data_IF_233853566259
#
_entry.id   IF_233853566259
#
_cell.length_a   1.000
_cell.length_b   1.000
_cell.length_c   1.000
_cell.angle_alpha   90.00
_cell.angle_beta   90.00
_cell.angle_gamma   90.00
#
_symmetry.space_group_name_H-M   'P 1'
#
loop_
_entity.id
_entity.type
_entity.pdbx_description
1 polymer ?
#
# COMPACT_ATOMS: atom_id res chain seq x y z
N UNK A 1 -20.02 -30.54 17.16
CA UNK A 1 -20.74 -31.22 18.60
C UNK A 1 -22.05 -31.44 18.73
N UNK A 2 -22.68 -32.69 19.21
CA UNK A 2 -23.93 -33.17 18.98
C UNK A 2 -24.69 -32.54 19.81
N UNK A 3 -25.71 -31.97 19.60
CA UNK A 3 -26.81 -31.39 21.07
C UNK A 3 -28.04 -32.34 21.23
N UNK A 4 -27.79 -32.63 22.14
CA UNK A 4 -29.02 -33.54 22.44
C UNK A 4 -29.90 -32.99 24.11
N UNK A 5 -29.29 -32.68 24.85
CA UNK A 5 -30.02 -32.17 26.31
C UNK A 5 -30.65 -31.11 26.22
N UNK A 6 -30.15 -29.47 25.08
CA UNK A 6 -30.65 -28.50 25.44
C UNK A 6 -31.72 -28.75 24.61
N UNK A 7 -32.16 -30.06 23.70
CA UNK A 7 -33.44 -29.82 22.88
C UNK A 7 -34.57 -29.79 23.96
N UNK A 8 -35.48 -28.96 23.28
CA UNK A 8 -36.87 -28.58 23.44
C UNK A 8 -37.98 -29.93 24.43
N UNK A 9 -37.18 -31.43 23.10
CA UNK A 9 -38.28 -32.49 23.05
C UNK A 9 -37.71 -32.97 24.19
N UNK A 10 -35.81 -32.75 24.12
CA UNK A 10 -35.02 -33.66 25.57
C UNK A 10 -35.64 -32.90 26.73
N UNK A 11 -35.39 -31.69 27.18
CA UNK A 11 -36.12 -31.28 28.32
C UNK A 11 -37.16 -31.21 28.89
N UNK A 12 -38.53 -31.48 27.78
CA UNK A 12 -39.88 -32.05 28.52
C UNK A 12 -39.57 -33.43 28.27
N UNK A 13 -38.88 -34.02 27.86
CA UNK A 13 -38.91 -35.56 28.14
C UNK A 13 -38.60 -36.19 29.65
N UNK A 14 -37.31 -35.27 29.84
CA UNK A 14 -36.59 -35.23 31.31
C UNK A 14 -37.14 -34.62 32.29
N UNK A 15 -38.28 -33.56 32.08
CA UNK A 15 -39.07 -32.66 33.14
C UNK A 15 -40.22 -33.59 33.45
N UNK A 16 -41.04 -34.46 32.62
CA UNK A 16 -41.81 -35.03 32.48
C UNK A 16 -41.54 -36.95 33.39
N UNK A 17 -40.19 -37.07 32.79
CA UNK A 17 -39.78 -38.26 33.91
C UNK A 17 -39.64 -38.48 34.86
N UNK A 18 -38.74 -37.12 35.72
CA UNK A 18 -38.59 -36.79 36.45
C UNK A 18 -39.71 -36.56 37.74
N UNK A 19 -40.96 -35.93 37.20
CA UNK A 19 -42.14 -36.22 37.81
C UNK A 19 -42.86 -37.83 37.92
N UNK A 20 -42.88 -38.47 36.78
CA UNK A 20 -43.01 -40.34 37.22
C UNK A 20 -41.76 -40.47 38.16
N UNK A 21 -40.80 -40.50 38.07
CA UNK A 21 -40.05 -41.12 39.40
C UNK A 21 -40.43 -40.15 41.17
N UNK A 22 -40.75 -39.22 40.89
CA UNK A 22 -41.20 -38.42 42.03
C UNK A 22 -42.76 -39.21 42.76
N UNK A 23 -43.61 -39.68 41.86
CA UNK A 23 -44.44 -40.20 42.26
C UNK A 23 -44.05 -42.07 42.37
N UNK A 24 -43.14 -42.04 42.59
CA UNK A 24 -42.71 -43.85 42.90
C UNK A 24 -42.64 -43.93 44.79
N UNK A 25 -43.21 -45.03 45.21
CA UNK A 25 -42.97 -45.69 46.59
C UNK A 25 -41.88 -46.46 46.37
N UNK A 26 -40.18 -46.17 47.02
CA UNK A 26 -39.45 -47.52 46.95
C UNK A 26 -40.05 -48.18 48.03
N UNK A 27 -39.61 -49.59 47.63
CA UNK A 27 -39.69 -50.72 48.69
C UNK A 27 -38.72 -51.01 49.44
N UNK A 28 -37.71 -50.59 49.45
CA UNK A 28 -36.13 -50.70 50.29
C UNK A 28 -35.43 -49.62 50.27
N UNK A 29 -34.37 -49.46 50.64
CA UNK A 29 -33.39 -48.25 50.96
C UNK A 29 -32.48 -48.34 49.27
N UNK A 30 -32.05 -49.56 48.88
CA UNK A 30 -31.49 -49.20 47.77
C UNK A 30 -32.50 -48.72 46.54
N UNK A 31 -33.18 -49.24 46.58
CA UNK A 31 -34.55 -48.44 45.48
C UNK A 31 -34.93 -47.29 45.55
N UNK A 32 -34.34 -46.59 46.63
CA UNK A 32 -34.86 -44.96 47.50
C UNK A 32 -33.57 -44.54 46.98
N UNK A 33 -32.66 -44.90 46.74
CA UNK A 33 -30.95 -44.32 46.85
C UNK A 33 -30.55 -44.58 45.14
N UNK A 34 -31.50 -45.57 44.44
CA UNK A 34 -30.97 -45.88 42.92
C UNK A 34 -32.05 -44.61 42.79
N UNK A 35 -33.75 -44.67 42.95
CA UNK A 35 -34.18 -43.34 42.14
C UNK A 35 -33.69 -41.69 42.75
N UNK A 36 -33.07 -41.75 43.74
CA UNK A 36 -32.68 -40.16 43.72
C UNK A 36 -31.24 -40.50 42.91
N UNK A 37 -30.42 -41.32 42.86
CA UNK A 37 -29.78 -40.92 41.78
C UNK A 37 -29.82 -40.57 39.95
N UNK A 38 -31.26 -41.42 39.65
CA UNK A 38 -31.49 -41.10 38.78
C UNK A 38 -32.13 -39.67 38.80
N UNK A 39 -33.03 -39.47 39.83
CA UNK A 39 -33.36 -38.03 40.00
C UNK A 39 -32.81 -37.00 39.93
N UNK A 40 -31.36 -36.94 40.78
CA UNK A 40 -30.26 -35.96 40.27
C UNK A 40 -29.31 -35.87 39.19
N UNK A 41 -29.29 -36.66 37.97
CA UNK A 41 -28.88 -36.71 37.22
C UNK A 41 -29.76 -36.70 35.94
N UNK A 42 -30.85 -36.79 36.05
CA UNK A 42 -31.73 -35.89 34.97
C UNK A 42 -32.51 -35.19 35.52
N UNK A 43 -32.46 -33.67 36.74
CA UNK A 43 -32.45 -32.78 36.97
C UNK A 43 -30.85 -32.11 36.72
N UNK A 44 -30.06 -32.35 37.02
CA UNK A 44 -29.00 -32.17 36.19
C UNK A 44 -29.18 -31.62 34.61
N UNK A 45 -29.31 -32.74 34.26
CA UNK A 45 -29.67 -32.67 32.07
C UNK A 45 -30.26 -31.42 32.16
N UNK A 46 -31.51 -31.71 32.47
CA UNK A 46 -32.91 -30.35 32.61
C UNK A 46 -32.40 -29.04 32.88
N UNK A 47 -31.32 -29.02 34.19
CA UNK A 47 -30.94 -27.55 34.38
C UNK A 47 -29.85 -27.09 34.00
N UNK A 48 -28.45 -28.15 33.34
CA UNK A 48 -27.91 -27.38 32.61
C UNK A 48 -27.12 -28.08 31.78
N UNK A 49 -28.40 -28.05 30.42
CA UNK A 49 -28.24 -28.79 29.73
C UNK A 49 -26.58 -28.59 28.73
N UNK A 50 -26.10 -27.20 28.31
CA UNK A 50 -24.85 -26.86 27.90
C UNK A 50 -24.01 -27.83 28.31
N UNK A 51 -23.68 -27.70 29.77
CA UNK A 51 -22.85 -28.48 30.37
C UNK A 51 -22.84 -30.04 30.29
N UNK A 52 -24.03 -30.75 30.17
CA UNK A 52 -23.71 -32.02 30.21
C UNK A 52 -23.65 -32.50 28.46
N UNK A 53 -23.77 -31.55 27.57
CA UNK A 53 -24.15 -31.43 26.02
C UNK A 53 -22.21 -31.77 25.90
N UNK A 54 -22.08 -30.62 26.47
CA UNK A 54 -20.58 -30.15 26.27
C UNK A 54 -19.61 -31.44 26.88
N UNK A 55 -19.28 -31.57 27.64
CA UNK A 55 -18.75 -32.71 28.60
C UNK A 55 -18.78 -33.87 28.65
N UNK A 56 -20.05 -34.23 27.94
CA UNK A 56 -20.78 -35.79 27.73
C UNK A 56 -20.80 -36.23 26.34
N UNK A 57 -20.05 -35.89 24.97
CA UNK A 57 -20.23 -35.78 23.90
C UNK A 57 -19.99 -37.45 23.29
N UNK A 58 -19.09 -38.12 24.34
CA UNK A 58 -19.21 -39.61 23.89
C UNK A 58 -20.15 -40.57 24.05
N UNK A 59 -20.88 -40.47 25.70
CA UNK A 59 -22.25 -41.37 25.13
C UNK A 59 -23.37 -40.21 24.73
N UNK A 60 -23.26 -38.79 24.68
CA UNK A 60 -23.99 -38.52 23.60
C UNK A 60 -24.34 -39.20 22.07
N UNK A 61 -23.29 -39.21 22.00
CA UNK A 61 -23.07 -40.49 20.55
C UNK A 61 -23.70 -41.50 20.78
N UNK A 62 -23.02 -42.63 21.80
CA UNK A 62 -23.16 -43.64 22.03
C UNK A 62 -24.34 -44.21 22.53
N UNK A 63 -25.30 -43.64 23.13
CA UNK A 63 -26.37 -43.96 23.73
C UNK A 63 -27.07 -42.99 24.39
N UNK A 64 -27.04 -41.79 24.04
CA UNK A 64 -27.96 -40.80 23.99
C UNK A 64 -29.78 -40.43 23.42
N UNK A 65 -29.52 -41.35 22.12
CA UNK A 65 -31.07 -41.01 21.42
C UNK A 65 -31.95 -42.33 21.91
N UNK A 66 -30.97 -43.57 22.79
CA UNK A 66 -31.22 -44.55 23.13
C UNK A 66 -31.50 -44.10 24.82
N UNK A 67 -30.96 -43.26 25.51
CA UNK A 67 -31.88 -42.48 26.57
C UNK A 67 -32.88 -42.15 26.77
N UNK A 68 -32.95 -41.14 25.60
CA UNK A 68 -33.99 -39.84 25.92
C UNK A 68 -35.35 -41.16 25.32
N UNK A 69 -35.28 -41.97 24.52
CA UNK A 69 -36.51 -42.55 23.78
C UNK A 69 -36.44 -43.54 25.14
N UNK A 70 -35.80 -44.26 26.09
CA UNK A 70 -36.14 -44.68 27.44
C UNK A 70 -37.06 -43.98 28.47
N UNK A 71 -36.44 -42.93 28.14
CA UNK A 71 -37.03 -42.19 29.15
C UNK A 71 -38.60 -41.63 28.98
N UNK A 72 -39.26 -41.46 27.59
CA UNK A 72 -39.81 -41.52 26.80
C UNK A 72 -41.37 -41.92 26.93
N UNK A 73 -40.61 -43.05 27.33
CA UNK A 73 -41.93 -44.61 26.98
C UNK A 73 -43.06 -44.66 27.67
N UNK A 74 -43.85 -43.74 27.89
CA UNK A 74 -45.09 -44.01 28.41
C UNK A 74 -45.90 -44.43 29.16
N UNK A 75 -46.03 -45.95 28.22
CA UNK A 75 -46.89 -46.96 28.43
C UNK A 75 -46.46 -47.94 29.28
N UNK A 76 -45.00 -47.99 29.66
CA UNK A 76 -44.42 -49.26 30.37
C UNK A 76 -44.22 -48.77 31.82
N UNK A 77 -44.61 -49.64 32.93
CA UNK A 77 -44.26 -49.64 33.81
C UNK A 77 -43.05 -49.38 34.24
N UNK A 78 -42.81 -48.90 35.41
CA UNK A 78 -41.29 -48.64 35.93
C UNK A 78 -41.08 -49.74 36.86
N UNK A 79 -40.76 -50.62 36.16
CA UNK A 79 -40.59 -51.88 36.88
C UNK A 79 -38.96 -51.66 37.39
N UNK A 80 -38.02 -52.46 38.43
CA UNK A 80 -37.24 -52.77 38.49
C UNK A 80 -36.03 -52.60 37.71
N UNK A 81 -36.22 -53.54 36.72
CA UNK A 81 -35.47 -53.99 35.68
C UNK A 81 -35.08 -52.30 35.20
N UNK A 82 -36.29 -52.25 34.86
CA UNK A 82 -36.26 -50.42 33.93
C UNK A 82 -35.79 -49.45 34.45
N UNK A 83 -35.62 -49.52 35.97
CA UNK A 83 -35.35 -48.94 36.63
C UNK A 83 -33.83 -48.64 36.69
N UNK A 84 -32.95 -49.73 37.03
CA UNK A 84 -31.55 -50.45 36.85
C UNK A 84 -31.26 -50.00 35.59
N UNK A 85 -32.09 -50.15 34.65
CA UNK A 85 -31.23 -49.98 33.67
C UNK A 85 -31.01 -48.52 32.84
N UNK A 86 -32.04 -47.68 33.32
CA UNK A 86 -32.15 -46.34 33.38
C UNK A 86 -30.85 -45.50 34.91
N UNK A 87 -31.26 -46.42 35.32
CA UNK A 87 -30.21 -45.97 36.47
C UNK A 87 -28.38 -46.09 36.13
N UNK A 88 -28.54 -47.25 35.43
CA UNK A 88 -26.93 -47.56 34.58
C UNK A 88 -26.49 -46.51 33.04
N UNK A 89 -27.65 -46.49 32.60
CA UNK A 89 -27.46 -45.12 31.60
C UNK A 89 -27.06 -43.63 32.26
N UNK A 90 -27.60 -43.19 33.43
CA UNK A 90 -27.27 -42.26 34.03
C UNK A 90 -26.12 -42.34 34.45
N UNK A 91 -25.38 -43.34 35.15
CA UNK A 91 -24.25 -43.45 35.70
C UNK A 91 -22.98 -43.35 34.88
N UNK A 92 -23.57 -43.93 33.23
CA UNK A 92 -22.57 -43.55 31.98
C UNK A 92 -22.12 -42.12 32.02
N UNK A 93 -23.50 -40.99 31.98
CA UNK A 93 -23.37 -40.06 31.54
C UNK A 93 -22.95 -39.44 32.90
N UNK A 94 -22.64 -40.14 34.30
CA UNK A 94 -22.53 -39.13 35.43
C UNK A 94 -20.50 -39.55 35.45
N UNK A 95 -20.09 -40.39 34.93
CA UNK A 95 -19.04 -40.89 35.16
C UNK A 95 -18.34 -40.29 33.63
N UNK A 96 -18.61 -40.28 32.39
CA UNK A 96 -18.06 -39.39 31.74
C UNK A 96 -17.77 -37.89 31.95
N UNK A 97 -18.97 -37.35 32.63
CA UNK A 97 -18.71 -36.34 33.32
C UNK A 97 -17.70 -36.07 34.57
N UNK A 98 -17.26 -36.73 35.09
CA UNK A 98 -16.63 -37.22 36.13
C UNK A 98 -15.15 -36.89 35.52
N UNK A 99 -15.00 -37.84 34.49
CA UNK A 99 -13.94 -38.22 33.78
C UNK A 99 -13.41 -36.34 32.73
N UNK A 100 -14.51 -35.83 32.05
CA UNK A 100 -14.46 -34.73 31.51
C UNK A 100 -13.98 -33.29 32.49
N UNK A 101 -14.30 -33.10 33.74
CA UNK A 101 -13.96 -32.31 34.12
C UNK A 101 -12.71 -32.07 35.59
N UNK A 102 -12.43 -31.32 34.97
CA UNK A 102 -11.05 -30.56 35.52
C UNK A 102 -10.97 -30.91 37.27
N UNK A 103 -12.00 -30.07 37.67
CA UNK A 103 -11.95 -30.15 39.43
C UNK A 103 -12.94 -31.85 39.95
N UNK A 104 -12.88 -31.28 41.16
CA UNK A 104 -13.87 -32.75 41.85
C UNK A 104 -15.18 -32.86 41.30
N UNK A 105 -16.06 -33.78 41.58
CA UNK A 105 -17.92 -33.74 41.25
C UNK A 105 -18.22 -33.13 42.79
N UNK A 106 -19.10 -32.36 42.63
CA UNK A 106 -20.26 -31.61 43.75
C UNK A 106 -20.88 -33.13 44.60
N UNK A 107 -20.58 -32.76 45.77
CA UNK A 107 -20.82 -33.88 46.88
C UNK A 107 -21.84 -34.86 46.88
N UNK A 108 -22.64 -34.12 45.98
CA UNK A 108 -24.23 -35.23 46.03
C UNK A 108 -23.93 -36.16 44.36
N UNK A 109 -23.07 -35.70 43.57
CA UNK A 109 -22.68 -36.20 42.27
C UNK A 109 -21.50 -37.65 42.79
N UNK A 110 -20.78 -37.12 43.92
CA UNK A 110 -19.65 -38.10 44.77
C UNK A 110 -20.35 -39.14 45.19
N UNK A 111 -21.38 -38.52 46.19
CA UNK A 111 -22.49 -39.64 46.72
C UNK A 111 -23.37 -40.98 45.84
N UNK A 112 -23.62 -40.51 44.57
CA UNK A 112 -24.35 -41.29 43.88
C UNK A 112 -23.55 -41.67 43.21
N UNK A 113 -22.39 -41.86 42.81
CA UNK A 113 -21.38 -42.76 42.04
C UNK A 113 -20.92 -43.51 43.06
N UNK A 114 -20.47 -43.61 44.55
CA UNK A 114 -20.68 -44.33 45.22
C UNK A 114 -21.04 -44.98 45.98
N UNK A 115 -22.34 -44.48 46.04
CA UNK A 115 -23.86 -46.12 46.02
C UNK A 115 -23.86 -46.60 44.77
N UNK A 116 -23.47 -46.76 43.63
CA UNK A 116 -23.08 -47.16 41.86
C UNK A 116 -21.98 -48.42 42.77
N UNK A 117 -21.17 -47.30 42.81
CA UNK A 117 -20.01 -48.44 43.38
C UNK A 117 -19.77 -49.69 44.54
N UNK A 118 -20.76 -49.58 45.31
CA UNK A 118 -20.93 -50.12 46.63
C UNK A 118 -21.76 -50.94 46.17
N UNK A 119 -22.86 -51.11 45.28
CA UNK A 119 -24.12 -51.85 44.84
C UNK A 119 -24.13 -52.71 43.75
N UNK A 120 -23.41 -52.78 43.32
CA UNK A 120 -22.50 -52.94 41.51
C UNK A 120 -23.78 -54.25 41.67
N UNK A 121 -23.61 -55.33 42.82
CA UNK A 121 -24.11 -56.64 42.88
C UNK A 121 -25.68 -56.88 43.29
N UNK A 122 -26.30 -55.46 43.79
CA UNK A 122 -27.75 -55.84 43.57
C UNK A 122 -28.55 -55.01 42.15
N UNK A 123 -28.00 -55.15 41.14
CA UNK A 123 -28.67 -54.22 40.28
C UNK A 123 -28.63 -55.55 39.38
N UNK A 124 -30.08 -55.32 38.49
CA UNK A 124 -30.29 -56.74 37.62
C UNK A 124 -28.87 -56.83 36.37
N UNK A 125 -28.75 -57.85 35.87
CA UNK A 125 -27.76 -58.40 34.56
C UNK A 125 -27.26 -57.44 34.40
N UNK A 126 -27.90 -57.13 33.14
CA UNK A 126 -28.22 -55.91 32.21
C UNK A 126 -27.22 -54.93 32.51
N UNK A 127 -27.99 -54.34 33.46
CA UNK A 127 -27.74 -52.53 34.22
C UNK A 127 -26.74 -53.12 34.78
N UNK A 128 -26.22 -54.11 35.43
CA UNK A 128 -24.91 -54.04 36.13
C UNK A 128 -23.63 -54.67 35.24
N UNK A 129 -23.91 -55.43 34.09
CA UNK A 129 -22.99 -55.41 32.88
C UNK A 129 -22.24 -54.45 32.24
N UNK A 130 -23.33 -53.17 32.20
CA UNK A 130 -23.70 -51.43 31.57
C UNK A 130 -22.86 -50.41 32.55
N UNK A 131 -22.94 -50.76 34.07
CA UNK A 131 -21.93 -50.68 35.31
C UNK A 131 -20.37 -50.91 34.91
N UNK A 132 -20.26 -52.11 35.02
CA UNK A 132 -18.81 -52.87 35.21
C UNK A 132 -18.10 -51.90 33.81
N UNK A 133 -18.88 -52.00 32.67
CA UNK A 133 -18.01 -51.56 31.49
C UNK A 133 -18.08 -49.98 31.71
N UNK A 134 -19.03 -49.35 32.08
CA UNK A 134 -18.67 -47.97 32.71
C UNK A 134 -17.46 -47.99 33.00
N UNK A 135 -17.17 -49.03 34.42
CA UNK A 135 -16.16 -48.36 35.21
C UNK A 135 -15.00 -49.48 34.47
N UNK A 136 -14.84 -50.43 33.96
CA UNK A 136 -13.61 -50.48 33.37
C UNK A 136 -13.04 -50.07 32.04
N UNK A 137 -14.06 -50.58 31.00
CA UNK A 137 -13.76 -50.12 29.56
C UNK A 137 -14.18 -49.22 29.01
N UNK A 138 -15.16 -48.48 29.76
CA UNK A 138 -15.60 -47.32 28.76
C UNK A 138 -14.24 -45.91 28.99
N UNK A 139 -13.73 -45.86 30.05
CA UNK A 139 -12.75 -44.71 30.09
C UNK A 139 -11.85 -45.42 29.04
N UNK A 140 -11.32 -46.34 28.54
CA UNK A 140 -10.52 -46.81 27.71
C UNK A 140 -10.68 -46.59 26.51
N UNK A 141 -12.28 -46.97 26.02
CA UNK A 141 -12.76 -46.43 24.79
C UNK A 141 -13.11 -44.78 24.89
N UNK A 142 -13.05 -44.01 25.86
CA UNK A 142 -13.26 -42.67 25.45
C UNK A 142 -12.09 -42.00 24.91
N UNK A 143 -10.99 -42.41 25.36
CA UNK A 143 -9.32 -42.02 24.99
C UNK A 143 -9.06 -42.70 23.96
N UNK A 144 -9.45 -43.72 23.74
CA UNK A 144 -8.96 -43.84 21.94
C UNK A 144 -9.98 -43.16 21.17
N UNK A 145 -10.93 -42.92 21.84
CA UNK A 145 -11.59 -41.92 20.65
C UNK A 145 -11.45 -40.22 20.52
N UNK A 146 -10.86 -40.02 21.51
CA UNK A 146 -10.08 -38.77 21.82
C UNK A 146 -8.77 -38.87 20.95
N UNK A 147 -7.96 -39.77 21.15
CA UNK A 147 -6.62 -39.97 20.94
C UNK A 147 -6.28 -40.20 19.02
N UNK A 148 -7.70 -40.62 18.60
CA UNK A 148 -7.69 -40.61 17.39
C UNK A 148 -8.65 -40.06 16.88
N UNK A 149 -8.95 -38.45 17.04
CA UNK A 149 -9.58 -37.42 16.90
C UNK A 149 -8.57 -36.33 15.92
N UNK A 150 -9.32 -36.12 14.99
CA UNK A 150 -8.87 -35.08 13.78
C UNK A 150 -8.06 -33.87 14.62
N UNK A 151 -8.61 -33.50 15.89
CA UNK A 151 -7.84 -33.15 16.49
C UNK A 151 -6.55 -33.02 17.27
N UNK A 152 -6.29 -34.20 17.50
CA UNK A 152 -5.17 -34.82 17.94
C UNK A 152 -4.32 -34.99 16.49
N UNK A 153 -4.32 -35.44 16.01
CA UNK A 153 -3.84 -35.31 14.46
C UNK A 153 -3.22 -34.16 13.96
N UNK A 154 -4.16 -32.77 14.29
CA UNK A 154 -3.16 -31.65 13.83
C UNK A 154 -2.64 -31.01 14.87
N UNK A 155 -2.79 -31.74 15.97
CA UNK A 155 -1.24 -31.17 17.10
C UNK A 155 -0.05 -31.75 16.65
N UNK A 156 -0.40 -33.25 16.14
CA UNK A 156 1.12 -34.19 15.66
C UNK A 156 1.52 -33.05 14.77
N UNK A 157 0.71 -32.79 13.95
CA UNK A 157 1.59 -32.15 12.48
C UNK A 157 1.88 -30.30 13.04
N UNK A 158 1.52 -30.11 14.04
CA UNK A 158 1.87 -28.67 14.27
C UNK A 158 3.48 -28.16 14.04
N UNK A 159 4.31 -28.79 14.58
CA UNK A 159 5.48 -29.11 14.23
C UNK A 159 5.66 -28.63 12.58
N UNK A 160 5.65 -29.39 11.88
CA UNK A 160 5.42 -29.62 10.27
C UNK A 160 5.21 -28.49 9.74
N UNK A 161 3.73 -27.58 10.21
CA UNK A 161 3.61 -26.59 10.07
C UNK A 161 4.05 -25.11 9.78
N UNK A 162 4.33 -25.20 11.91
CA UNK A 162 5.27 -24.39 12.12
C UNK A 162 6.72 -24.22 11.32
N UNK A 163 7.09 -25.57 11.01
CA UNK A 163 8.28 -25.28 10.44
C UNK A 163 8.10 -24.93 8.58
N UNK A 164 7.08 -25.06 8.03
CA UNK A 164 6.74 -24.40 6.80
C UNK A 164 6.45 -22.94 7.02
N UNK A 165 5.72 -22.65 7.93
CA UNK A 165 5.67 -21.00 8.29
C UNK A 165 6.87 -20.15 7.88
N UNK A 166 7.78 -20.74 9.18
CA UNK A 166 8.80 -20.12 9.48
C UNK A 166 9.92 -20.13 7.66
N UNK A 167 9.83 -21.23 7.17
CA UNK A 167 10.35 -21.46 6.18
C UNK A 167 9.81 -20.59 5.05
N UNK A 168 8.54 -19.93 5.28
CA UNK A 168 8.00 -19.13 3.90
C UNK A 168 8.24 -18.04 4.42
N UNK A 169 8.13 -17.53 5.54
CA UNK A 169 8.87 -15.79 6.16
C UNK A 169 10.15 -15.63 5.74
N UNK A 170 10.88 -16.51 6.01
CA UNK A 170 12.29 -16.34 5.34
C UNK A 170 12.54 -16.24 4.09
N UNK A 171 11.42 -16.93 3.30
CA UNK A 171 11.63 -16.47 1.57
C UNK A 171 11.00 -15.28 1.39
N UNK A 172 9.81 -14.77 1.56
CA UNK A 172 9.20 -13.49 2.01
C UNK A 172 10.61 -12.54 2.38
N UNK A 173 11.18 -12.23 3.35
CA UNK A 173 11.81 -11.63 4.14
C UNK A 173 12.79 -11.70 2.86
N UNK A 174 13.66 -12.30 1.79
CA UNK A 174 14.48 -12.32 0.92
C UNK A 174 13.86 -11.73 -0.10
N UNK A 175 12.63 -11.94 -0.88
CA UNK A 175 12.16 -11.71 -1.80
C UNK A 175 11.61 -10.14 -1.32
N UNK A 176 11.45 -9.87 -0.66
CA UNK A 176 11.06 -7.60 -0.16
C UNK A 176 12.47 -6.99 0.21
N UNK A 177 13.23 -8.01 0.26
CA UNK A 177 14.83 -7.35 0.13
C UNK A 177 15.64 -6.88 -0.99
N UNK A 178 15.12 -8.16 -2.06
CA UNK A 178 15.64 -8.22 -3.52
C UNK A 178 14.50 -6.95 -3.83
N UNK A 179 13.52 -7.37 -3.81
CA UNK A 179 11.98 -6.05 -4.44
C UNK A 179 12.63 -4.41 -3.76
N UNK A 180 13.10 -4.14 -2.56
CA UNK A 180 13.35 -2.76 -2.11
C UNK A 180 14.65 -2.42 -2.59
N UNK A 181 15.64 -2.93 -2.89
CA UNK A 181 17.00 -2.95 -3.69
C UNK A 181 17.14 -2.62 -5.06
N UNK A 182 15.51 -3.28 -5.83
CA UNK A 182 15.56 -2.75 -7.52
C UNK A 182 14.82 -1.83 -7.34
N UNK A 183 13.38 -1.42 -5.98
CA UNK A 183 12.99 -0.25 -6.43
C UNK A 183 14.19 0.75 -5.59
N UNK A 184 15.05 0.76 -4.81
CA UNK A 184 15.82 1.88 -4.84
C UNK A 184 17.20 2.09 -5.97
N UNK A 185 17.01 0.81 -6.91
CA UNK A 185 18.11 1.25 -8.28
C UNK A 185 16.73 2.11 -8.43
N UNK A 186 15.65 1.70 -9.37
CA UNK A 186 15.36 2.71 -10.17
C UNK A 186 14.79 3.88 -9.30
N UNK A 187 14.81 3.89 -8.64
CA UNK A 187 14.74 5.84 -7.93
C UNK A 187 15.92 6.29 -8.40
N UNK A 188 17.02 5.65 -8.16
CA UNK A 188 18.08 6.51 -8.22
C UNK A 188 18.38 6.68 -9.68
N UNK A 189 18.11 6.04 -10.41
CA UNK A 189 18.18 5.91 -11.89
C UNK A 189 17.09 7.28 -12.27
N UNK A 190 15.81 7.13 -12.00
CA UNK A 190 15.23 8.06 -12.26
C UNK A 190 15.55 9.71 -11.92
N UNK A 191 16.51 9.91 -10.59
CA UNK A 191 16.78 10.86 -9.90
C UNK A 191 17.89 11.76 -10.84
N UNK A 192 18.44 10.44 -11.54
CA UNK A 192 19.85 10.93 -12.59
C UNK A 192 19.16 11.36 -13.76
N UNK A 193 17.66 10.66 -14.38
CA UNK A 193 17.70 11.44 -15.32
C UNK A 193 16.58 12.98 -15.16
N UNK A 194 16.09 12.68 -14.39
CA UNK A 194 15.29 14.00 -13.83
C UNK A 194 15.85 15.71 -13.59
N UNK A 195 17.38 15.50 -12.93
CA UNK A 195 18.29 16.36 -12.86
C UNK A 195 19.18 16.53 -14.10
N UNK A 196 19.28 15.55 -14.85
CA UNK A 196 20.35 15.55 -16.18
C UNK A 196 19.94 15.90 -16.99
N UNK A 197 19.14 15.63 -17.42
CA UNK A 197 18.50 15.60 -18.97
C UNK A 197 17.36 17.06 -19.49
N UNK A 198 16.51 17.61 -18.56
CA UNK A 198 16.06 18.31 -18.99
C UNK A 198 16.61 20.06 -18.98
N UNK A 199 16.89 20.53 -17.53
CA UNK A 199 17.24 22.23 -17.57
C UNK A 199 18.56 21.87 -18.32
N UNK A 200 19.62 20.95 -18.06
CA UNK A 200 20.73 21.01 -18.56
C UNK A 200 20.86 20.99 -19.93
N UNK A 201 20.16 20.11 -20.68
CA UNK A 201 19.94 20.07 -21.86
C UNK A 201 19.45 21.21 -22.89
N UNK A 202 18.37 21.55 -21.85
CA UNK A 202 17.81 23.10 -22.75
C UNK A 202 19.07 24.05 -22.07
N UNK A 203 19.81 23.84 -21.52
CA UNK A 203 21.11 25.27 -21.72
C UNK A 203 21.81 24.71 -22.21
N UNK A 204 22.46 23.89 -22.44
CA UNK A 204 23.43 23.87 -23.36
C UNK A 204 23.16 23.82 -24.84
N UNK A 205 21.47 23.30 -25.19
CA UNK A 205 20.81 24.15 -26.56
C UNK A 205 21.12 25.66 -26.76
N UNK A 206 20.37 26.37 -25.59
CA UNK A 206 20.68 27.71 -25.87
C UNK A 206 22.44 28.17 -25.81
N UNK A 207 23.49 27.47 -24.80
CA UNK A 207 24.63 28.17 -25.42
C UNK A 207 25.22 27.72 -26.76
N UNK A 208 24.51 26.56 -27.46
CA UNK A 208 24.91 26.60 -28.44
C UNK A 208 24.44 27.32 -29.42
N UNK A 209 23.21 27.71 -29.49
CA UNK A 209 22.65 29.02 -30.24
C UNK A 209 23.38 30.08 -29.88
N UNK A 210 23.36 30.32 -28.68
CA UNK A 210 24.75 31.46 -28.09
C UNK A 210 25.63 31.63 -29.30
N UNK A 211 26.81 30.61 -29.08
CA UNK A 211 27.61 30.43 -29.86
C UNK A 211 27.64 30.68 -31.48
N UNK A 212 26.64 30.11 -32.01
CA UNK A 212 26.10 30.34 -33.67
C UNK A 212 25.98 31.98 -33.63
N UNK A 213 25.18 32.20 -33.08
CA UNK A 213 24.40 33.71 -32.97
C UNK A 213 26.05 34.99 -32.61
N UNK A 214 26.62 34.37 -31.78
CA UNK A 214 28.03 35.09 -31.56
C UNK A 214 28.56 35.39 -33.04
N UNK A 215 29.07 34.07 -33.37
CA UNK A 215 29.74 33.82 -34.52
C UNK A 215 29.00 34.99 -35.92
N UNK A 216 27.81 34.34 -35.68
CA UNK A 216 26.96 35.41 -37.14
C UNK A 216 27.08 36.84 -36.37
N UNK A 217 27.24 37.22 -35.85
CA UNK A 217 26.78 39.02 -35.16
C UNK A 217 28.31 39.32 -35.06
N UNK A 218 30.08 38.19 -35.53
CA UNK A 218 31.14 38.81 -35.50
C UNK A 218 31.29 39.16 -36.85
N UNK A 219 30.92 37.92 -37.78
CA UNK A 219 30.46 38.44 -39.39
C UNK A 219 29.95 39.32 -39.78
N UNK A 220 29.16 39.54 -39.26
CA UNK A 220 28.06 40.88 -39.84
C UNK A 220 28.91 42.09 -39.12
N UNK A 221 29.50 42.14 -38.07
CA UNK A 221 30.71 43.05 -37.27
C UNK A 221 31.96 43.84 -38.71
N UNK A 222 32.70 42.67 -39.03
CA UNK A 222 33.60 42.43 -40.07
C UNK A 222 32.98 43.08 -41.51
N UNK A 223 31.99 42.84 -41.74
CA UNK A 223 31.27 43.38 -43.25
C UNK A 223 30.77 44.65 -42.73
N UNK A 224 30.59 44.85 -41.65
CA UNK A 224 30.25 46.76 -41.17
C UNK A 224 31.42 47.32 -41.21
N UNK A 225 32.45 46.94 -40.89
CA UNK A 225 33.90 47.62 -40.85
C UNK A 225 34.39 47.71 -42.31
N UNK A 226 34.06 46.92 -42.76
CA UNK A 226 34.93 46.65 -44.54
C UNK A 226 33.83 47.80 -45.03
N UNK A 227 32.52 47.77 -45.11
CA UNK A 227 31.63 48.88 -45.94
C UNK A 227 31.95 50.20 -45.29
N UNK A 228 32.32 50.22 -43.81
CA UNK A 228 32.23 51.45 -43.31
C UNK A 228 34.03 52.00 -43.97
N UNK A 229 34.71 51.32 -44.09
CA UNK A 229 35.95 52.25 -45.15
C UNK A 229 35.47 52.16 -46.28
N UNK A 230 34.66 51.59 -47.05
CA UNK A 230 34.54 51.47 -48.38
C UNK A 230 33.37 52.81 -48.39
N UNK A 231 33.06 53.71 -47.57
CA UNK A 231 32.40 54.52 -47.78
C UNK A 231 33.44 55.98 -47.97
N UNK A 232 34.15 55.80 -47.32
CA UNK A 232 35.27 56.67 -47.43
C UNK A 232 36.19 56.47 -47.93
N UNK A 233 36.61 55.16 -48.59
CA UNK A 233 37.75 55.14 -49.73
C UNK A 233 37.63 55.86 -50.80
N UNK A 234 36.36 56.17 -51.52
CA UNK A 234 36.10 57.50 -52.75
C UNK A 234 36.36 58.85 -52.85
N UNK A 235 36.02 59.34 -51.45
CA UNK A 235 36.16 60.31 -50.78
C UNK A 235 37.89 60.76 -50.95
N UNK A 236 38.34 59.46 -50.33
CA UNK A 236 40.13 59.56 -49.65
C UNK A 236 40.99 59.75 -51.18
N UNK A 237 39.94 58.31 -51.88
CA UNK A 237 40.81 58.60 -53.77
C UNK A 237 40.88 59.96 -53.96
N UNK A 238 39.76 60.91 -54.27
CA UNK A 238 39.55 62.19 -54.75
C UNK A 238 40.36 63.12 -54.32
N UNK A 239 40.83 62.98 -52.81
CA UNK A 239 41.48 63.88 -52.28
C UNK A 239 43.16 63.84 -52.53
N UNK A 240 43.50 62.25 -52.59
CA UNK A 240 44.80 61.81 -52.60
C UNK A 240 44.99 62.54 -54.34
N UNK A 241 43.90 62.15 -55.64
CA UNK A 241 44.31 62.54 -56.92
C UNK A 241 44.13 63.99 -56.70
N UNK A 242 43.61 64.77 -56.04
CA UNK A 242 43.91 66.36 -55.99
C UNK A 242 45.26 66.49 -55.62
N UNK A 243 45.72 66.20 -54.57
CA UNK A 243 46.42 66.36 -54.30
C UNK A 243 47.91 66.06 -55.38
N UNK A 244 48.45 64.98 -55.65
CA UNK A 244 49.05 65.01 -56.43
C UNK A 244 49.54 65.46 -57.75
N UNK A 245 48.38 65.90 -58.07
CA UNK A 245 48.36 67.27 -58.98
C UNK A 245 48.05 68.12 -59.31
N UNK A 246 48.23 68.81 -58.11
CA UNK A 246 48.13 70.29 -57.63
C UNK A 246 48.54 71.36 -58.45
N UNK A 247 49.68 71.07 -59.48
CA UNK A 247 50.74 71.51 -60.32
C UNK A 247 49.32 72.53 -61.48
N UNK A 248 48.44 70.67 -61.68
CA UNK A 248 47.70 71.20 -63.45
C UNK A 248 46.60 70.84 -63.03
N UNK A 249 45.97 71.56 -62.00
CA UNK A 249 44.30 70.84 -61.85
C UNK A 249 43.28 71.47 -62.73
N UNK A 250 43.79 72.19 -63.95
CA UNK A 250 42.36 72.68 -65.07
C UNK A 250 42.43 71.07 -66.20
N UNK A 251 43.50 70.58 -65.89
CA UNK A 251 43.70 69.28 -66.97
C UNK A 251 42.87 67.84 -66.50
N UNK A 252 42.33 68.31 -64.80
CA UNK A 252 41.89 66.81 -64.20
C UNK A 252 40.51 67.71 -63.75
N UNK A 253 40.17 68.52 -63.71
CA UNK A 253 38.55 69.01 -63.28
C UNK A 253 37.64 68.62 -64.21
N UNK A 254 37.63 67.89 -65.05
CA UNK A 254 36.55 67.42 -66.62
C UNK A 254 36.82 66.12 -65.83
N UNK A 255 37.65 65.42 -66.02
CA UNK A 255 37.79 64.07 -65.25
C UNK A 255 36.82 63.92 -63.77
N UNK A 256 37.40 64.40 -63.01
CA UNK A 256 36.89 65.07 -61.72
C UNK A 256 35.23 65.03 -61.75
N UNK A 257 34.62 65.99 -62.29
CA UNK A 257 33.17 66.22 -62.38
C UNK A 257 32.57 65.02 -62.96
N UNK A 258 32.80 64.19 -63.84
CA UNK A 258 32.59 63.23 -64.61
C UNK A 258 32.30 61.59 -63.76
N UNK A 259 33.23 62.26 -62.58
CA UNK A 259 33.57 61.01 -61.84
C UNK A 259 32.68 60.98 -60.25
N UNK A 260 31.96 61.89 -59.97
CA UNK A 260 31.14 62.56 -59.41
C UNK A 260 30.44 62.09 -58.89
N UNK A 261 29.15 61.86 -60.48
CA UNK A 261 28.30 60.80 -60.41
C UNK A 261 28.24 59.22 -60.33
N UNK A 262 29.16 59.12 -60.58
CA UNK A 262 29.50 57.37 -60.16
C UNK A 262 30.01 57.11 -58.91
N UNK A 263 30.93 57.94 -58.11
CA UNK A 263 31.39 57.66 -56.68
C UNK A 263 30.06 58.36 -56.10
N UNK A 264 29.32 58.62 -55.85
CA UNK A 264 27.84 59.94 -55.29
C UNK A 264 27.20 58.33 -54.99
N UNK A 265 26.81 57.78 -56.83
CA UNK A 265 25.65 56.82 -56.52
C UNK A 265 26.42 55.20 -55.86
N UNK A 266 27.71 55.28 -55.77
CA UNK A 266 28.06 54.03 -55.08
C UNK A 266 28.45 54.21 -53.69
N UNK A 267 28.86 55.46 -53.52
CA UNK A 267 28.44 55.81 -51.40
C UNK A 267 27.09 55.45 -51.46
N UNK A 268 26.32 56.28 -52.03
CA UNK A 268 24.60 55.81 -51.41
C UNK A 268 24.16 54.42 -51.32
N UNK A 269 24.52 53.44 -52.13
CA UNK A 269 24.42 51.54 -52.45
C UNK A 269 25.47 51.56 -51.43
N UNK A 270 26.82 52.02 -51.27
CA UNK A 270 27.27 51.35 -49.81
C UNK A 270 26.63 51.77 -48.15
N UNK A 271 26.44 52.80 -48.34
CA UNK A 271 25.18 53.09 -47.47
C UNK A 271 23.91 52.50 -46.93
N UNK A 272 23.55 52.50 -48.21
CA UNK A 272 22.17 51.58 -47.88
C UNK A 272 22.22 50.16 -47.54
N UNK A 273 23.59 49.16 -47.89
CA UNK A 273 24.02 48.30 -47.14
C UNK A 273 24.81 48.45 -45.89
N UNK A 274 24.79 49.45 -45.95
CA UNK A 274 25.65 49.87 -44.43
C UNK A 274 24.11 49.99 -43.20
N UNK A 275 23.05 50.27 -43.77
CA UNK A 275 22.45 50.57 -42.83
C UNK A 275 21.25 49.17 -42.42
N UNK A 276 21.09 48.55 -43.71
CA UNK A 276 21.06 46.82 -43.59
C UNK A 276 21.97 45.95 -42.96
N UNK A 277 23.20 46.15 -42.62
CA UNK A 277 23.64 45.23 -41.48
C UNK A 277 23.58 45.61 -40.51
N UNK A 278 23.52 47.09 -40.21
CA UNK A 278 23.44 47.58 -38.92
C UNK A 278 22.38 47.21 -38.30
N UNK A 279 21.48 46.78 -39.74
CA UNK A 279 20.10 46.85 -38.42
C UNK A 279 20.50 45.31 -38.21
N UNK A 280 20.10 44.12 -39.00
CA UNK A 280 20.72 43.03 -39.24
C UNK A 280 21.59 42.30 -37.71
N UNK A 281 22.31 43.46 -37.35
CA UNK A 281 23.93 43.57 -36.28
C UNK A 281 22.87 43.83 -35.21
N UNK A 282 21.78 44.59 -34.86
CA UNK A 282 21.50 45.47 -33.64
C UNK A 282 20.66 44.04 -33.44
N UNK A 283 19.43 43.61 -34.56
CA UNK A 283 18.64 42.41 -34.34
C UNK A 283 19.28 40.78 -33.61
N UNK A 284 20.75 40.57 -34.19
CA UNK A 284 21.62 39.11 -34.22
C UNK A 284 21.87 39.91 -32.11
N UNK A 285 22.24 40.87 -32.38
CA UNK A 285 22.75 41.40 -30.25
C UNK A 285 21.43 41.20 -29.63
N UNK A 286 20.06 42.11 -29.89
CA UNK A 286 18.87 41.53 -29.39
C UNK A 286 18.48 39.84 -29.08
N UNK A 287 18.62 39.26 -29.95
CA UNK A 287 18.55 37.64 -29.96
C UNK A 287 19.83 37.16 -29.05
N UNK A 288 20.89 37.55 -28.82
CA UNK A 288 21.93 36.84 -28.06
C UNK A 288 21.21 37.24 -26.45
N UNK A 289 21.25 38.62 -26.49
CA UNK A 289 20.24 39.04 -24.90
C UNK A 289 19.34 38.44 -24.14
N UNK A 290 18.84 38.05 -25.41
CA UNK A 290 17.08 37.05 -25.27
C UNK A 290 17.58 35.86 -24.77
N UNK A 291 18.69 35.22 -25.83
CA UNK A 291 19.28 33.96 -25.72
C UNK A 291 20.05 33.61 -23.89
N UNK A 292 21.05 34.91 -23.62
CA UNK A 292 21.26 34.86 -21.99
C UNK A 292 20.51 34.82 -21.41
N UNK A 293 19.14 35.49 -21.17
CA UNK A 293 18.21 35.44 -20.13
C UNK A 293 17.90 33.81 -20.04
N UNK A 294 17.29 33.48 -21.41
CA UNK A 294 16.83 31.99 -21.32
C UNK A 294 18.43 30.80 -19.88
N UNK A 295 19.37 31.47 -20.84
CA UNK A 295 20.56 30.58 -19.87
C UNK A 295 20.77 30.68 -18.56
N UNK A 296 20.29 31.97 -18.12
CA UNK A 296 20.70 32.11 -16.75
C UNK A 296 19.29 31.67 -16.25
N UNK A 297 18.04 31.77 -16.63
CA UNK A 297 16.97 31.26 -16.19
C UNK A 297 16.96 29.47 -16.07
N UNK A 298 17.55 28.88 -17.24
CA UNK A 298 17.66 27.57 -17.21
C UNK A 298 18.73 27.04 -15.82
N UNK A 299 19.82 27.46 -16.00
CA UNK A 299 20.87 27.37 -14.36
C UNK A 299 20.33 28.11 -13.25
N UNK A 300 19.62 28.98 -13.27
CA UNK A 300 18.56 29.43 -11.68
C UNK A 300 17.80 28.27 -11.38
N UNK A 301 16.88 28.11 -12.44
CA UNK A 301 15.76 26.59 -12.37
C UNK A 301 16.83 25.02 -11.52
N UNK A 302 17.79 24.67 -12.17
CA UNK A 302 18.30 23.78 -11.95
C UNK A 302 18.49 23.70 -10.27
N UNK A 303 19.06 25.10 -9.88
CA UNK A 303 19.23 25.53 -8.85
C UNK A 303 17.97 25.55 -7.94
N UNK A 304 16.93 25.86 -8.13
CA UNK A 304 15.57 25.85 -7.66
C UNK A 304 14.68 24.55 -7.32
N UNK A 305 14.53 23.67 -8.33
CA UNK A 305 13.98 22.21 -8.25
C UNK A 305 14.96 21.80 -7.33
N UNK A 306 15.97 21.77 -7.04
CA UNK A 306 16.75 20.95 -5.78
C UNK A 306 16.02 21.16 -4.32
N UNK A 307 15.82 22.86 -4.35
CA UNK A 307 15.07 23.76 -3.10
C UNK A 307 13.43 23.36 -3.39
N UNK A 308 12.81 23.07 -4.35
CA UNK A 308 11.58 23.37 -4.54
C UNK A 308 10.36 22.27 -3.85
N UNK A 309 11.11 21.23 -4.20
CA UNK A 309 10.41 20.16 -2.89
C UNK A 309 10.04 20.80 -1.70
N UNK A 310 10.88 21.72 -1.04
CA UNK A 310 10.13 22.28 0.18
C UNK A 310 8.93 23.15 -0.29
N UNK A 311 9.27 24.47 -1.33
CA UNK A 311 8.45 25.25 -1.66
C UNK A 311 6.95 25.28 -2.86
N UNK A 312 6.89 24.04 -3.41
CA UNK A 312 5.72 24.21 -4.59
C UNK A 312 5.06 24.04 -3.63
N UNK A 313 4.38 24.09 -2.68
CA UNK A 313 3.07 24.55 -1.67
C UNK A 313 2.53 26.10 -2.10
N UNK A 314 3.23 26.86 -2.22
CA UNK A 314 2.89 28.57 -2.28
C UNK A 314 3.40 29.28 -3.63
N UNK A 315 3.51 29.14 -4.63
CA UNK A 315 3.64 29.95 -5.57
C UNK A 315 3.62 29.38 -6.89
N UNK A 316 2.61 28.91 -7.62
CA UNK A 316 2.29 28.52 -8.80
C UNK A 316 2.18 29.12 -10.09
N UNK A 317 1.99 30.16 -9.51
CA UNK A 317 1.78 31.42 -10.66
C UNK A 317 3.12 31.94 -11.49
N UNK A 318 4.38 31.81 -10.10
CA UNK A 318 5.72 32.05 -10.59
C UNK A 318 6.41 31.16 -11.69
N UNK A 319 5.67 29.90 -11.66
CA UNK A 319 6.51 28.53 -12.21
C UNK A 319 5.88 28.97 -13.59
N UNK A 320 4.40 29.55 -14.17
CA UNK A 320 3.54 29.17 -15.56
C UNK A 320 4.67 30.64 -15.81
N UNK A 321 4.63 31.57 -15.17
CA UNK A 321 5.46 32.97 -15.61
C UNK A 321 6.98 32.67 -15.92
N UNK A 322 7.09 31.82 -15.69
CA UNK A 322 8.56 31.35 -15.84
C UNK A 322 8.90 30.49 -17.13
N UNK A 323 7.91 29.40 -17.06
CA UNK A 323 7.69 28.49 -18.18
C UNK A 323 7.73 29.35 -20.16
N UNK A 324 6.22 30.24 -19.76
CA UNK A 324 6.32 31.66 -20.71
C UNK A 324 7.34 32.11 -21.28
N UNK A 325 8.57 32.49 -20.21
CA UNK A 325 9.43 33.25 -20.76
C UNK A 325 10.56 32.30 -21.62
N UNK A 326 10.87 31.29 -21.42
CA UNK A 326 11.79 29.86 -21.53
C UNK A 326 11.20 29.81 -22.72
N UNK A 327 9.71 29.12 -23.33
CA UNK A 327 9.20 29.04 -24.24
C UNK A 327 9.09 29.60 -25.36
N UNK A 328 8.91 31.37 -25.15
CA UNK A 328 8.50 32.14 -25.90
C UNK A 328 9.39 32.14 -27.14
N UNK A 329 9.00 32.74 -28.47
CA UNK A 329 9.74 33.17 -29.90
C UNK A 329 10.92 34.12 -29.63
N UNK A 330 11.90 33.65 -30.28
CA UNK A 330 12.64 35.14 -30.38
C UNK A 330 12.54 36.54 -31.18
N UNK A 331 12.50 37.36 -30.63
CA UNK A 331 11.49 38.47 -30.96
C UNK A 331 13.02 39.04 -32.21
N UNK A 332 12.86 39.39 -33.73
CA UNK A 332 13.67 40.14 -34.42
C UNK A 332 13.88 41.75 -34.32
N UNK A 333 13.24 42.64 -33.65
CA UNK A 333 12.68 43.42 -33.88
C UNK A 333 13.12 44.65 -32.70
N UNK A 334 13.86 45.88 -32.33
CA UNK A 334 13.86 46.19 -30.90
C UNK A 334 12.57 47.25 -30.75
N UNK A 335 11.74 47.59 -32.01
CA UNK A 335 10.62 48.51 -31.69
C UNK A 335 9.47 47.17 -31.13
N UNK A 336 9.38 46.61 -30.73
CA UNK A 336 8.38 45.87 -29.86
C UNK A 336 9.56 44.82 -28.92
N UNK A 337 9.64 45.40 -27.92
CA UNK A 337 10.03 44.70 -26.75
C UNK A 337 8.95 44.30 -25.81
N UNK A 338 8.12 43.20 -25.87
CA UNK A 338 7.06 43.14 -25.53
C UNK A 338 7.35 43.87 -23.78
N UNK A 339 6.27 43.48 -22.79
CA UNK A 339 7.03 43.55 -21.18
C UNK A 339 7.29 42.44 -20.76
N UNK A 340 8.22 41.76 -21.30
CA UNK A 340 9.34 40.91 -20.81
C UNK A 340 10.33 41.56 -20.06
N UNK A 341 10.20 42.76 -20.58
CA UNK A 341 11.34 43.84 -19.30
C UNK A 341 10.76 43.95 -18.03
N UNK A 342 9.43 43.93 -17.74
CA UNK A 342 8.68 43.86 -16.41
C UNK A 342 8.85 42.27 -16.41
N UNK A 343 9.32 40.99 -16.36
CA UNK A 343 9.77 40.21 -16.06
C UNK A 343 10.65 39.95 -14.90
N UNK A 344 11.96 40.68 -15.51
CA UNK A 344 13.22 40.60 -14.85
C UNK A 344 12.88 41.54 -13.66
N UNK A 345 12.12 42.94 -13.38
CA UNK A 345 12.09 43.66 -11.95
C UNK A 345 11.43 42.25 -10.78
N UNK A 346 10.07 41.55 -11.57
CA UNK A 346 9.88 40.09 -11.00
C UNK A 346 10.91 39.18 -10.49
N UNK A 347 11.83 39.11 -11.40
CA UNK A 347 12.70 38.09 -11.02
C UNK A 347 13.75 38.53 -10.24
N UNK A 348 13.81 40.12 -9.79
CA UNK A 348 15.24 40.57 -8.73
C UNK A 348 14.01 40.54 -7.11
N UNK A 349 12.89 40.58 -7.50
CA UNK A 349 12.00 40.40 -6.16
C UNK A 349 11.91 39.00 -5.78
N UNK A 350 12.41 37.67 -6.45
CA UNK A 350 12.30 36.60 -6.30
C UNK A 350 13.52 36.17 -6.23
N UNK A 351 15.06 36.46 -6.56
CA UNK A 351 16.32 36.55 -6.19
C UNK A 351 16.45 37.22 -4.84
N UNK A 352 15.88 38.52 -4.40
CA UNK A 352 15.63 39.05 -3.38
C UNK A 352 14.76 38.27 -1.85
N UNK A 353 14.17 37.34 -2.69
CA UNK A 353 12.91 36.49 -1.44
C UNK A 353 13.71 35.18 -1.15
N UNK A 354 14.77 34.82 -2.47
CA UNK A 354 15.36 33.40 -1.46
C UNK A 354 16.86 33.78 -0.91
N UNK A 355 17.40 35.23 -0.62
CA UNK A 355 18.34 35.40 -0.09
C UNK A 355 17.60 36.20 1.69
N UNK A 356 16.20 36.56 2.10
CA UNK A 356 16.33 36.16 3.51
C UNK A 356 15.69 34.92 4.16
#
# INVERSE_FOLDING_TARGET
MKVLFETNQSKTVLAKFKHKIDGLVPSDDFEKQRNSLIRLVVSAMENRPEEWDKLCQINTKWIGDQFINRLSDEEKKLSKERLDDICSMCFRFLFELYLSIKNDLSMEFEAARRFVFKNVDSFESDAKEQIEYAIRDMPINILKSIANSDSIESIKDFNAVSSKAEMLKNEWEKDLLAREERVNKLKDSLSKYENGFNFVGLYQGFDDLAKVKSVERNNILFWLKVLSVLVVFPVLAELVIIYKNIDNISAIKDGLIVSIFPSLSLVAIVIYYFRVLLFNYKSVKSQLLQIDLRKTLCRFIQHYSEYSSAIKKQDSESLAKFENIIFSGLVTEDGNLPSTYDGVEQIAKLIKSVKS
#
